data_IF_125115140664
#
_entry.id   IF_125115140664
#
_cell.length_a   1.000
_cell.length_b   1.000
_cell.length_c   1.000
_cell.angle_alpha   90.00
_cell.angle_beta   90.00
_cell.angle_gamma   90.00
#
_symmetry.space_group_name_H-M   'P 1'
#
loop_
_entity.id
_entity.type
_entity.pdbx_description
1 polymer ?
#
# COMPACT_ATOMS: atom_id res chain seq x y z
N UNK A 1 -7.41 9.21 8.50
CA UNK A 1 -7.51 8.32 7.48
C UNK A 1 -9.00 8.74 6.65
N UNK A 2 -8.86 8.28 5.24
CA UNK A 2 -10.02 8.66 4.39
C UNK A 2 -9.92 10.19 4.33
N UNK A 3 -11.40 10.51 3.85
CA UNK A 3 -11.67 11.52 2.90
C UNK A 3 -11.47 12.76 3.71
N UNK A 4 -11.46 12.81 4.94
CA UNK A 4 -11.20 14.11 6.17
C UNK A 4 -9.33 14.05 5.89
N UNK A 5 -8.27 13.44 5.53
CA UNK A 5 -7.05 13.38 5.31
C UNK A 5 -6.21 13.81 4.16
N UNK A 6 -5.18 14.52 3.85
CA UNK A 6 -4.38 14.77 2.91
C UNK A 6 -3.05 13.78 3.12
N UNK A 7 -2.73 13.37 1.77
CA UNK A 7 -1.33 12.75 1.89
C UNK A 7 -0.37 13.57 1.53
N UNK A 8 0.49 13.33 2.28
CA UNK A 8 1.97 14.32 1.78
C UNK A 8 2.49 13.73 0.62
N UNK A 9 2.08 12.37 0.17
CA UNK A 9 3.09 11.76 -1.02
C UNK A 9 2.29 12.48 -2.49
N UNK A 10 1.31 12.99 -2.21
CA UNK A 10 -0.04 13.86 -3.47
C UNK A 10 -1.26 13.12 -3.05
N UNK A 11 -2.47 13.88 -3.26
CA UNK A 11 -3.43 13.62 -3.13
C UNK A 11 -4.14 12.38 -3.94
N UNK A 12 -4.01 11.85 -3.00
CA UNK A 12 -4.63 10.21 -3.42
C UNK A 12 -6.46 10.34 -3.37
N UNK A 13 -7.29 9.30 -4.09
CA UNK A 13 -8.40 9.44 -3.81
C UNK A 13 -8.79 9.75 -3.03
N UNK A 14 -10.49 9.94 -3.25
CA UNK A 14 -11.35 10.17 -1.90
C UNK A 14 -11.80 9.14 -2.35
N UNK A 15 -11.52 7.65 -2.03
CA UNK A 15 -12.68 6.38 -2.22
C UNK A 15 -12.25 5.84 -0.71
N UNK A 16 -13.53 4.66 -0.43
CA UNK A 16 -13.34 3.34 0.51
C UNK A 16 -12.65 2.95 0.09
N UNK A 17 -11.95 2.46 -0.89
CA UNK A 17 -10.51 1.61 -1.17
C UNK A 17 -9.27 2.13 -0.25
N UNK A 18 -9.17 3.15 -0.60
CA UNK A 18 -7.86 4.48 0.05
C UNK A 18 -8.38 4.23 1.74
N UNK A 19 -9.64 4.73 2.28
CA UNK A 19 -9.71 4.76 3.66
C UNK A 19 -9.16 3.73 3.98
N UNK A 20 -10.19 2.26 3.35
CA UNK A 20 -9.69 0.85 3.83
C UNK A 20 -8.31 0.11 3.95
N UNK A 21 -7.65 0.51 2.79
CA UNK A 21 -6.63 0.69 2.92
C UNK A 21 -5.41 1.36 4.11
N UNK A 22 -5.63 2.50 4.11
CA UNK A 22 -5.21 3.36 4.97
C UNK A 22 -5.49 2.95 6.58
N UNK A 23 -6.86 2.84 6.65
CA UNK A 23 -7.15 1.87 8.14
C UNK A 23 -6.67 0.81 8.64
N UNK A 24 -6.45 -0.19 7.20
CA UNK A 24 -5.73 -1.47 7.48
C UNK A 24 -4.23 -1.74 8.06
N UNK A 25 -3.45 -0.66 7.30
CA UNK A 25 -2.61 -0.41 7.45
C UNK A 25 -2.12 0.58 9.32
N UNK A 26 -3.07 1.40 9.65
CA UNK A 26 -2.45 1.86 10.64
C UNK A 26 -3.07 1.03 11.96
N UNK A 27 -4.52 0.29 11.79
CA UNK A 27 -4.45 -0.72 12.61
C UNK A 27 -3.26 -1.73 12.80
N UNK A 28 -2.60 -2.09 11.94
CA UNK A 28 -1.15 -3.51 11.51
C UNK A 28 -0.35 -2.59 12.55
N UNK A 29 -0.27 -1.01 12.67
CA UNK A 29 1.14 -0.35 12.92
C UNK A 29 0.86 -0.21 14.81
N UNK A 30 -0.28 0.11 15.15
CA UNK A 30 -1.02 -0.03 16.17
C UNK A 30 -0.87 -1.28 16.92
N UNK A 31 -1.19 -2.43 16.37
CA UNK A 31 -1.10 -3.81 16.55
C UNK A 31 0.58 -4.25 17.19
N UNK A 32 1.12 -3.70 16.63
CA UNK A 32 2.65 -3.95 16.25
C UNK A 32 3.34 -3.19 17.07
N UNK A 33 3.22 -2.05 17.34
CA UNK A 33 3.92 -0.99 18.20
C UNK A 33 4.28 -0.43 17.00
N UNK A 34 4.44 -0.51 15.75
CA UNK A 34 5.70 -0.34 14.93
C UNK A 34 5.40 1.42 14.49
N UNK A 35 6.79 1.57 14.30
CA UNK A 35 7.00 2.91 13.85
C UNK A 35 7.09 3.38 12.53
N UNK A 36 6.70 4.53 11.72
CA UNK A 36 6.93 4.49 10.35
C UNK A 36 8.06 5.76 10.18
N UNK A 37 9.49 5.52 10.02
CA UNK A 37 10.61 6.56 9.55
C UNK A 37 9.82 7.30 8.77
N UNK A 38 10.19 8.87 8.48
CA UNK A 38 10.46 9.99 7.88
C UNK A 38 11.57 9.77 6.48
N UNK A 39 12.61 8.87 6.87
CA UNK A 39 13.48 8.46 5.61
C UNK A 39 12.66 7.96 4.13
N UNK A 40 12.86 8.08 3.24
CA UNK A 40 12.23 7.37 1.70
C UNK A 40 13.12 6.10 2.14
N UNK A 41 12.15 5.10 2.25
CA UNK A 41 12.82 3.89 2.50
C UNK A 41 12.92 2.84 1.32
N UNK A 42 12.73 3.60 -0.04
CA UNK A 42 12.59 3.38 -1.61
C UNK A 42 13.52 2.04 -1.91
N UNK A 43 12.97 1.11 -2.33
CA UNK A 43 14.24 -0.61 -2.18
C UNK A 43 13.69 -1.30 -0.78
N UNK A 44 13.39 -0.88 0.12
CA UNK A 44 13.23 -1.92 1.24
C UNK A 44 11.93 -2.92 0.71
N UNK A 45 11.61 -3.59 1.23
CA UNK A 45 10.94 -4.58 1.09
C UNK A 45 10.20 -5.03 2.26
N UNK A 46 8.88 -4.92 2.65
CA UNK A 46 9.03 -5.89 3.93
C UNK A 46 7.80 -4.88 5.32
N UNK A 47 7.66 -5.80 5.99
CA UNK A 47 7.28 -4.91 7.70
C UNK A 47 8.00 -5.78 8.92
N UNK A 48 8.71 -5.14 9.91
CA UNK A 48 8.96 -5.20 10.98
C UNK A 48 10.38 -6.22 10.37
N UNK A 49 10.99 -7.57 10.96
CA UNK A 49 11.97 -7.86 10.85
C UNK A 49 11.96 -8.09 9.73
N UNK A 50 11.69 -8.24 8.12
CA UNK A 50 12.15 -7.65 7.03
C UNK A 50 12.52 -6.53 6.55
N UNK A 51 12.70 -5.43 7.86
CA UNK A 51 13.34 -4.27 7.49
C UNK A 51 14.54 -4.23 8.46
N UNK A 52 14.61 -4.94 9.66
CA UNK A 52 15.29 -5.30 10.59
C UNK A 52 16.57 -6.03 9.49
N UNK A 53 16.13 -6.66 8.77
CA UNK A 53 17.14 -7.14 7.64
C UNK A 53 17.79 -6.64 6.73
N UNK A 54 16.77 -5.19 6.35
CA UNK A 54 17.61 -4.21 5.34
C UNK A 54 18.51 -2.84 5.79
N UNK A 55 17.94 -2.84 7.50
CA UNK A 55 18.51 -1.67 8.42
C UNK A 55 20.17 -2.74 9.00
N UNK A 56 20.58 -3.88 8.93
CA UNK A 56 21.22 -4.94 8.80
C UNK A 56 22.87 -4.75 8.17
N UNK A 57 21.64 -4.70 6.90
CA UNK A 57 22.92 -4.87 6.11
C UNK A 57 23.32 -3.11 5.25
N UNK A 58 22.28 -2.46 5.52
CA UNK A 58 22.98 -0.82 5.03
C UNK A 58 23.28 -0.47 6.58
N UNK A 59 23.55 -0.75 7.83
CA UNK A 59 24.28 -0.74 8.88
C UNK A 59 25.81 -1.38 8.44
N UNK A 60 26.02 -2.38 7.99
CA UNK A 60 27.50 -2.63 7.50
C UNK A 60 28.01 -2.02 6.25
N UNK A 61 27.06 -1.79 5.02
CA UNK A 61 27.25 -0.92 4.58
C UNK A 61 28.05 0.76 4.38
N UNK A 62 27.42 1.04 5.78
CA UNK A 62 27.64 2.86 6.10
C UNK A 62 27.09 3.21 5.87
N UNK A 63 25.62 2.85 5.66
CA UNK A 63 24.41 3.70 4.98
C UNK A 63 23.95 4.90 6.20
N UNK A 64 23.94 6.15 6.15
CA UNK A 64 23.38 6.84 7.35
C UNK A 64 22.43 6.47 7.61
N UNK A 65 21.50 6.27 6.29
CA UNK A 65 19.78 6.28 6.45
C UNK A 65 19.73 4.47 7.53
N UNK A 66 20.36 3.98 7.43
CA UNK A 66 20.19 2.11 8.46
C UNK A 66 21.10 2.80 9.39
N UNK A 67 22.11 3.54 9.46
CA UNK A 67 23.01 3.70 10.92
C UNK A 67 21.99 4.54 11.73
N UNK A 68 20.78 5.74 11.35
CA UNK A 68 20.16 6.10 11.90
C UNK A 68 18.90 5.33 12.36
N UNK A 69 18.37 4.76 11.49
CA UNK A 69 17.35 3.92 12.20
C UNK A 69 17.79 2.70 12.64
N UNK A 70 18.61 2.48 13.18
CA UNK A 70 19.04 0.79 13.73
C UNK A 70 19.32 1.64 15.32
N UNK A 71 19.40 3.06 15.45
CA UNK A 71 19.25 3.38 16.91
C UNK A 71 17.99 3.70 17.58
N UNK A 72 17.12 3.17 16.64
CA UNK A 72 15.64 3.44 17.29
C UNK A 72 15.32 1.87 18.03
N UNK A 73 15.04 1.74 19.22
CA UNK A 73 14.44 0.17 20.02
C UNK A 73 13.00 0.10 19.40
N UNK A 74 12.48 0.66 18.41
CA UNK A 74 10.59 0.52 17.97
C UNK A 74 11.11 -0.53 16.76
N UNK A 75 10.18 -1.76 16.67
CA UNK A 75 10.20 -2.02 14.95
C UNK A 75 9.63 -1.06 14.09
N UNK A 76 9.90 -1.11 13.46
CA UNK A 76 10.40 0.05 11.74
C UNK A 76 8.98 -0.43 10.79
N UNK A 77 8.12 -0.29 9.89
CA UNK A 77 7.53 -0.14 8.93
C UNK A 77 7.73 0.37 7.74
N UNK A 78 7.40 0.15 6.23
CA UNK A 78 7.65 0.97 5.45
C UNK A 78 6.07 2.00 5.17
N UNK A 79 6.80 3.28 5.36
CA UNK A 79 5.57 3.99 4.37
C UNK A 79 4.52 3.59 4.04
N UNK A 80 3.17 4.22 4.17
CA UNK A 80 1.94 3.56 3.33
C UNK A 80 2.43 4.09 2.13
N UNK A 81 1.75 2.74 0.94
CA UNK A 81 1.59 2.85 -0.34
C UNK A 81 0.42 2.29 -0.93
N UNK A 82 -0.50 3.41 -1.26
CA UNK A 82 -1.67 3.10 -1.91
C UNK A 82 -1.44 2.33 -3.37
N UNK A 83 -2.52 0.88 -2.88
CA UNK A 83 -2.12 -0.16 -4.00
C UNK A 83 -3.64 -0.08 -4.54
N UNK A 84 -3.74 0.63 -6.18
CA UNK A 84 -5.13 0.48 -6.83
C UNK A 84 -5.37 -0.59 -7.65
N UNK A 85 -6.36 -1.44 -7.04
CA UNK A 85 -7.24 -2.29 -7.60
C UNK A 85 -8.48 -2.14 -8.31
N UNK A 86 -8.54 -0.78 -9.23
CA UNK A 86 -8.88 -0.46 -10.58
C UNK A 86 -10.46 0.06 -10.01
N UNK A 87 -11.20 0.18 -10.59
CA UNK A 87 -12.32 0.49 -10.38
C UNK A 87 -14.29 -0.01 -11.09
N UNK A 88 -15.17 -0.06 -10.60
CA UNK A 88 -16.47 -0.68 -10.59
C UNK A 88 -17.69 0.67 -11.11
N UNK A 89 -18.42 0.57 -11.75
CA UNK A 89 -19.09 1.09 -12.50
C UNK A 89 -20.29 0.65 -12.66
N UNK A 90 -21.51 0.68 -12.17
CA UNK A 90 -22.89 0.02 -12.54
C UNK A 90 -23.31 1.14 -14.03
N UNK A 91 -23.43 0.63 -14.94
CA UNK A 91 -24.27 1.91 -15.73
C UNK A 91 -25.51 1.40 -16.23
N UNK A 92 -26.37 0.65 -15.74
CA UNK A 92 -27.92 0.89 -15.71
C UNK A 92 -28.05 -0.07 -16.85
N UNK A 93 -28.98 -0.97 -17.08
CA UNK A 93 -29.66 -2.31 -17.80
C UNK A 93 -28.91 -3.59 -17.32
N UNK A 94 -29.15 -3.72 -16.15
CA UNK A 94 -28.10 -4.82 -15.67
C UNK A 94 -26.72 -4.91 -15.98
N UNK A 95 -26.64 -4.23 -16.39
CA UNK A 95 -24.85 -4.02 -16.80
C UNK A 95 -23.73 -3.09 -16.23
N UNK A 96 -22.47 -3.61 -16.22
CA UNK A 96 -21.26 -2.98 -14.93
C UNK A 96 -20.65 -3.20 -15.72
N UNK A 97 -19.48 -1.80 -15.93
CA UNK A 97 -18.38 -2.01 -16.00
C UNK A 97 -17.07 -1.80 -14.77
N UNK A 98 -15.90 -3.07 -15.38
CA UNK A 98 -14.99 -3.25 -14.46
C UNK A 98 -13.37 -2.77 -15.13
N UNK A 99 -12.99 -2.38 -14.44
CA UNK A 99 -11.53 -2.17 -14.38
C UNK A 99 -10.24 -2.61 -13.70
N UNK A 100 -9.91 -3.85 -13.66
CA UNK A 100 -9.20 -4.21 -12.47
C UNK A 100 -7.58 -4.20 -12.83
N UNK A 101 -7.11 -3.68 -11.86
CA UNK A 101 -5.33 -3.31 -11.71
C UNK A 101 -4.33 -4.71 -10.75
N UNK A 102 -3.54 -5.44 -10.92
CA UNK A 102 -2.77 -6.14 -10.49
C UNK A 102 -1.41 -5.67 -9.95
N UNK A 103 -1.35 -5.54 -8.52
CA UNK A 103 0.42 -5.03 -8.19
C UNK A 103 1.23 -5.90 -8.97
N UNK A 104 2.37 -5.17 -9.42
CA UNK A 104 3.43 -5.41 -10.47
C UNK A 104 4.30 -6.68 -9.47
N UNK A 105 4.28 -7.60 -9.81
CA UNK A 105 4.99 -8.64 -9.28
C UNK A 105 6.03 -9.33 -10.81
N UNK A 106 7.12 -8.80 -10.91
CA UNK A 106 8.02 -9.04 -11.99
C UNK A 106 7.54 -9.65 -13.71
N UNK A 107 6.57 -9.80 -13.60
CA UNK A 107 5.86 -11.24 -14.71
C UNK A 107 4.77 -10.54 -15.36
N UNK A 108 3.81 -10.07 -15.12
CA UNK A 108 2.46 -9.74 -14.93
C UNK A 108 2.33 -8.65 -14.83
N UNK A 109 2.46 -7.44 -15.47
CA UNK A 109 1.57 -6.26 -15.58
C UNK A 109 0.23 -5.94 -16.39
N UNK A 110 -1.12 -5.43 -16.05
CA UNK A 110 -2.16 -5.61 -17.12
C UNK A 110 -3.63 -4.90 -16.11
N UNK A 111 -3.87 -4.03 -17.11
CA UNK A 111 -5.10 -3.43 -16.80
C UNK A 111 -5.78 -4.54 -17.21
N UNK A 112 -6.92 -5.30 -17.15
CA UNK A 112 -8.38 -5.72 -17.42
C UNK A 112 -9.50 -4.91 -17.55
N UNK A 113 -10.18 -4.54 -18.61
CA UNK A 113 -11.57 -4.22 -18.46
C UNK A 113 -12.71 -5.12 -18.78
N UNK A 114 -13.72 -5.88 -17.82
CA UNK A 114 -14.64 -6.25 -18.02
C UNK A 114 -16.00 -5.76 -18.16
N UNK A 115 -17.12 -6.65 -18.47
CA UNK A 115 -18.33 -6.13 -18.66
C UNK A 115 -19.32 -7.27 -18.48
N UNK A 116 -20.29 -6.69 -17.56
CA UNK A 116 -21.00 -7.85 -16.57
C UNK A 116 -22.19 -7.59 -17.15
N UNK A 117 -23.16 -8.94 -17.43
CA UNK A 117 -24.50 -8.40 -17.92
C UNK A 117 -25.01 -9.51 -17.27
N UNK A 118 -25.95 -9.24 -16.12
CA UNK A 118 -26.99 -9.89 -15.33
C UNK A 118 -27.82 -11.37 -15.72
N UNK A 119 -27.79 -11.46 -17.24
CA UNK A 119 -28.76 -12.11 -17.83
C UNK A 119 -28.97 -13.80 -17.97
N UNK A 120 -27.86 -14.26 -16.88
CA UNK A 120 -27.46 -16.03 -16.43
C UNK A 120 -27.90 -16.37 -15.36
N UNK A 121 -28.17 -15.99 -14.47
CA UNK A 121 -28.61 -16.38 -12.52
C UNK A 121 -29.71 -16.07 -12.48
N UNK A 122 -30.58 -17.28 -12.75
CA UNK A 122 -31.71 -17.36 -12.42
C UNK A 122 -32.28 -18.77 -11.70
#
# INVERSE_FOLDING_TARGET
VGDCAAYEGGALPQTAQVAGQQGAFVARLLNREADVPEADLKGWSGYGWEIQGEIDRGVRDKDPVATALSKRDVPLAKPFEFLSLGILAYVGGNQALAQVEMASSSDKEGTQTISFNREGWA
#
